data_IF_286495983084
#
_entry.id   IF_286495983084
#
_cell.length_a   1.000
_cell.length_b   1.000
_cell.length_c   1.000
_cell.angle_alpha   90.00
_cell.angle_beta   90.00
_cell.angle_gamma   90.00
#
_symmetry.space_group_name_H-M   'P 1'
#
loop_
_entity.id
_entity.type
_entity.pdbx_description
1 polymer ?
#
# COMPACT_ATOMS: atom_id res chain seq x y z
N UNK A 1 -15.14 0.72 -28.77
CA UNK A 1 -16.29 1.06 -27.85
C UNK A 1 -16.23 1.10 -26.52
N UNK A 2 -16.62 1.90 -26.20
CA UNK A 2 -16.16 2.50 -24.33
C UNK A 2 -16.95 2.12 -24.00
N UNK A 3 -16.93 0.77 -23.20
CA UNK A 3 -18.27 0.08 -22.64
C UNK A 3 -17.24 0.72 -21.45
N UNK A 4 -17.88 1.80 -20.24
CA UNK A 4 -17.47 1.77 -18.84
C UNK A 4 -17.84 0.34 -18.47
N UNK A 5 -16.89 0.50 -16.82
CA UNK A 5 -16.62 -0.81 -16.48
C UNK A 5 -17.78 -1.48 -16.03
N UNK A 6 -18.84 -0.71 -15.66
CA UNK A 6 -19.87 -0.96 -14.61
C UNK A 6 -20.85 -1.90 -15.06
N UNK A 7 -20.89 -2.02 -17.01
CA UNK A 7 -22.25 -1.55 -17.53
C UNK A 7 -21.89 -2.68 -18.59
N UNK A 8 -21.06 -3.88 -18.45
CA UNK A 8 -20.75 -4.87 -19.54
C UNK A 8 -21.63 -6.01 -19.10
N UNK A 9 -22.35 -5.82 -20.63
CA UNK A 9 -23.54 -6.98 -20.13
C UNK A 9 -23.11 -7.97 -21.35
N UNK A 10 -23.34 -9.90 -21.57
CA UNK A 10 -23.24 -10.51 -22.42
C UNK A 10 -24.59 -11.22 -22.85
N UNK A 11 -24.72 -11.15 -24.24
CA UNK A 11 -26.18 -11.72 -24.87
C UNK A 11 -26.02 -12.97 -24.92
N UNK A 12 -26.71 -14.34 -23.45
CA UNK A 12 -26.47 -15.46 -23.53
C UNK A 12 -26.89 -16.18 -25.08
N UNK A 13 -27.28 -15.70 -25.75
CA UNK A 13 -27.79 -16.63 -27.47
C UNK A 13 -27.16 -16.23 -28.15
N UNK A 14 -25.76 -14.88 -28.14
CA UNK A 14 -25.13 -15.02 -28.84
C UNK A 14 -23.67 -14.58 -28.62
N UNK A 15 -23.38 -14.60 -27.07
CA UNK A 15 -22.32 -14.19 -26.27
C UNK A 15 -21.78 -12.94 -26.91
N UNK A 16 -22.48 -12.20 -27.35
CA UNK A 16 -21.84 -10.92 -28.18
C UNK A 16 -22.08 -10.42 -26.57
N UNK A 17 -20.95 -8.98 -26.35
CA UNK A 17 -20.37 -8.04 -25.07
C UNK A 17 -21.22 -7.13 -25.53
N UNK A 18 -22.09 -5.80 -24.91
CA UNK A 18 -22.64 -4.93 -24.94
C UNK A 18 -22.84 -4.00 -24.02
N UNK A 19 -22.88 -2.84 -23.83
CA UNK A 19 -23.30 -1.62 -22.75
C UNK A 19 -24.76 -2.07 -22.54
N UNK A 20 -25.29 -2.16 -21.10
CA UNK A 20 -26.56 -2.69 -20.61
C UNK A 20 -27.01 -2.18 -19.41
N UNK A 21 -27.81 -1.70 -18.57
CA UNK A 21 -28.15 -0.87 -17.78
C UNK A 21 -27.18 -1.28 -16.52
N UNK A 22 -27.28 0.02 -15.61
CA UNK A 22 -26.50 -0.45 -14.15
C UNK A 22 -26.27 -1.85 -13.57
N UNK A 23 -25.56 -2.95 -14.27
CA UNK A 23 -25.37 -4.09 -13.21
C UNK A 23 -24.68 -4.48 -12.78
N UNK A 24 -24.35 -5.02 -11.36
CA UNK A 24 -23.67 -5.20 -10.14
C UNK A 24 -21.97 -5.36 -11.36
N UNK A 25 -21.24 -4.43 -10.60
CA UNK A 25 -19.85 -4.37 -11.32
C UNK A 25 -19.09 -6.02 -11.22
N UNK A 26 -19.00 -6.00 -12.74
CA UNK A 26 -18.05 -7.21 -13.29
C UNK A 26 -16.47 -6.81 -13.69
N UNK A 27 -15.79 -7.60 -12.54
CA UNK A 27 -14.35 -7.62 -12.82
C UNK A 27 -14.41 -6.95 -14.76
N UNK A 28 -13.52 -6.04 -15.32
CA UNK A 28 -13.41 -6.26 -16.78
C UNK A 28 -11.87 -6.38 -16.82
N UNK A 29 -11.70 -7.31 -17.76
CA UNK A 29 -10.21 -7.35 -18.27
C UNK A 29 -9.84 -6.31 -18.61
N UNK A 30 -9.23 -5.32 -18.16
CA UNK A 30 -8.41 -4.57 -19.29
C UNK A 30 -7.04 -5.19 -19.33
N UNK A 31 -6.93 -5.82 -20.33
CA UNK A 31 -5.53 -6.59 -21.34
C UNK A 31 -4.71 -5.95 -21.28
N UNK A 32 -3.93 -5.72 -20.90
CA UNK A 32 -2.19 -5.22 -20.84
C UNK A 32 -1.68 -6.28 -22.28
N UNK A 33 -2.33 -6.88 -22.85
CA UNK A 33 -1.83 -7.85 -23.84
C UNK A 33 -1.30 -7.33 -24.84
N UNK A 34 0.14 -7.62 -25.33
CA UNK A 34 0.98 -7.10 -26.52
C UNK A 34 0.51 -7.17 -27.72
N UNK A 35 -0.65 -8.26 -27.57
CA UNK A 35 -1.05 -8.75 -29.01
C UNK A 35 -2.56 -8.53 -28.63
N UNK A 36 -3.45 -8.13 -30.20
CA UNK A 36 -4.68 -8.77 -29.71
C UNK A 36 -5.64 -10.02 -29.51
N UNK A 37 -5.86 -10.16 -28.57
CA UNK A 37 -6.89 -11.83 -28.35
C UNK A 37 -8.56 -11.53 -28.62
N UNK A 38 -8.44 -12.15 -29.39
CA UNK A 38 -9.74 -12.27 -30.12
C UNK A 38 -10.94 -13.82 -29.00
N UNK A 39 -11.54 -12.96 -28.21
CA UNK A 39 -12.11 -14.04 -27.32
C UNK A 39 -13.17 -14.66 -28.13
N UNK A 40 -13.55 -16.15 -27.94
CA UNK A 40 -14.86 -16.54 -28.20
C UNK A 40 -16.10 -15.67 -27.77
N UNK A 41 -17.17 -15.57 -28.06
CA UNK A 41 -18.09 -14.81 -28.30
C UNK A 41 -19.31 -15.84 -27.58
N UNK A 42 -18.71 -17.22 -26.76
CA UNK A 42 -19.45 -18.00 -26.28
C UNK A 42 -19.54 -18.11 -25.02
N UNK A 43 -21.28 -18.27 -24.23
CA UNK A 43 -21.48 -18.47 -22.91
C UNK A 43 -20.17 -19.01 -21.89
N UNK A 44 -19.65 -20.29 -22.70
CA UNK A 44 -19.05 -21.36 -21.97
C UNK A 44 -17.62 -20.26 -21.34
N UNK A 45 -17.43 -19.16 -22.08
CA UNK A 45 -15.98 -18.42 -21.50
C UNK A 45 -16.23 -17.38 -20.41
N UNK A 46 -17.77 -17.44 -20.12
CA UNK A 46 -18.11 -17.25 -18.16
C UNK A 46 -17.81 -18.19 -17.36
N UNK A 47 -17.32 -19.65 -17.87
CA UNK A 47 -17.37 -20.79 -17.12
C UNK A 47 -15.70 -20.56 -16.94
N UNK A 48 -15.15 -20.65 -15.52
CA UNK A 48 -13.77 -20.21 -14.94
C UNK A 48 -12.47 -21.40 -15.72
N UNK A 49 -13.31 -22.48 -15.90
CA UNK A 49 -12.24 -23.80 -16.56
C UNK A 49 -12.09 -23.52 -17.68
N UNK A 50 -12.97 -23.22 -18.68
CA UNK A 50 -13.45 -22.52 -20.23
C UNK A 50 -12.22 -21.33 -20.31
N UNK A 51 -12.63 -20.53 -19.74
CA UNK A 51 -11.67 -19.19 -19.83
C UNK A 51 -10.23 -19.55 -19.28
N UNK A 52 -10.22 -20.30 -18.23
CA UNK A 52 -8.58 -20.42 -17.95
C UNK A 52 -7.87 -21.22 -18.90
N UNK A 53 -8.57 -22.33 -19.70
CA UNK A 53 -8.08 -22.86 -20.45
C UNK A 53 -7.86 -22.84 -21.77
N UNK A 54 -8.39 -21.26 -22.06
CA UNK A 54 -8.23 -20.31 -23.31
C UNK A 54 -7.38 -19.80 -22.76
N UNK A 55 -7.03 -18.80 -21.97
CA UNK A 55 -6.12 -17.69 -21.32
C UNK A 55 -4.84 -18.51 -21.06
N UNK A 56 -4.94 -19.61 -20.81
CA UNK A 56 -3.06 -20.32 -20.72
C UNK A 56 -2.34 -20.19 -22.03
N UNK A 57 -3.23 -20.88 -22.99
CA UNK A 57 -2.46 -21.27 -24.22
C UNK A 57 -1.66 -19.54 -24.84
N UNK A 58 -1.92 -18.47 -24.28
CA UNK A 58 -1.14 -17.28 -24.31
C UNK A 58 -0.04 -17.17 -23.14
N UNK A 59 0.20 -18.07 -22.43
CA UNK A 59 1.51 -17.85 -21.56
C UNK A 59 1.47 -16.54 -20.99
N UNK A 60 3.56 -16.21 -20.75
CA UNK A 60 3.47 -15.22 -20.10
C UNK A 60 2.73 -13.60 -20.30
N UNK A 61 2.05 -14.10 -22.12
CA UNK A 61 1.35 -12.65 -22.23
C UNK A 61 0.68 -12.01 -21.45
N UNK A 62 0.02 -12.58 -20.88
CA UNK A 62 -1.41 -12.34 -20.08
C UNK A 62 -0.96 -12.73 -18.60
N UNK A 63 -0.23 -13.23 -18.03
CA UNK A 63 0.48 -12.88 -16.53
C UNK A 63 0.22 -12.03 -15.87
N UNK A 64 0.54 -10.64 -16.80
CA UNK A 64 0.32 -9.31 -16.09
C UNK A 64 -1.44 -8.81 -15.63
N UNK A 65 -2.55 -9.52 -16.92
CA UNK A 65 -3.53 -9.11 -16.76
C UNK A 65 -3.95 -9.86 -15.93
N UNK A 66 -3.47 -11.03 -16.02
CA UNK A 66 -4.26 -12.16 -14.77
C UNK A 66 -4.25 -11.38 -13.27
N UNK A 67 -2.65 -10.78 -13.25
CA UNK A 67 -2.74 -10.72 -11.41
C UNK A 67 -3.35 -8.83 -11.80
N UNK A 68 -3.29 -8.15 -12.26
CA UNK A 68 -4.43 -6.81 -12.80
C UNK A 68 -5.85 -7.27 -12.09
N UNK A 69 -6.54 -8.23 -12.98
CA UNK A 69 -7.60 -9.04 -12.51
C UNK A 69 -7.77 -9.28 -11.02
N UNK A 70 -6.93 -9.92 -10.82
CA UNK A 70 -6.94 -10.04 -9.06
C UNK A 70 -6.60 -9.13 -8.21
N UNK A 71 -5.75 -8.22 -8.87
CA UNK A 71 -5.62 -7.21 -7.83
C UNK A 71 -7.05 -6.50 -7.82
N UNK A 72 -7.38 -6.13 -8.71
CA UNK A 72 -9.19 -5.69 -9.27
C UNK A 72 -10.03 -6.11 -8.17
N UNK A 73 -9.93 -7.60 -8.00
CA UNK A 73 -10.65 -8.46 -6.88
C UNK A 73 -10.47 -8.59 -5.84
N UNK A 74 -9.81 -7.23 -5.19
CA UNK A 74 -10.10 -6.91 -3.88
C UNK A 74 -10.46 -6.14 -2.77
N UNK A 75 -11.18 -6.62 -2.11
CA UNK A 75 -11.87 -6.04 -0.91
C UNK A 75 -12.04 -4.87 0.24
N UNK A 76 -12.57 -4.17 0.37
CA UNK A 76 -12.16 -3.17 1.64
C UNK A 76 -12.56 -4.19 2.72
N UNK A 77 -11.33 -4.51 3.87
CA UNK A 77 -11.90 -4.62 5.32
C UNK A 77 -12.11 -3.66 5.86
N UNK A 78 -12.34 -4.10 7.32
CA UNK A 78 -12.57 -2.69 8.47
C UNK A 78 -11.95 -3.40 9.82
N UNK A 79 -11.48 -2.38 10.37
CA UNK A 79 -10.65 -3.46 11.99
C UNK A 79 -11.91 -3.60 12.87
N UNK A 80 -13.50 -3.12 12.27
CA UNK A 80 -14.63 -3.57 13.15
C UNK A 80 -14.80 -4.86 13.16
N UNK A 81 -14.42 -5.59 11.64
CA UNK A 81 -14.35 -6.80 10.95
C UNK A 81 -13.33 -7.83 11.70
N UNK A 82 -12.27 -7.38 12.18
CA UNK A 82 -11.11 -7.87 12.87
C UNK A 82 -11.38 -7.79 14.40
N UNK A 83 -11.49 -6.94 15.28
CA UNK A 83 -12.12 -6.64 16.70
C UNK A 83 -13.65 -6.77 17.01
N UNK A 84 -14.17 -7.66 17.06
CA UNK A 84 -15.25 -7.66 17.33
C UNK A 84 -15.38 -6.51 18.98
N UNK A 85 -14.60 -7.09 19.86
CA UNK A 85 -14.62 -6.98 21.11
C UNK A 85 -13.67 -5.78 21.54
N UNK A 86 -13.32 -4.66 20.88
CA UNK A 86 -13.25 -3.32 20.90
C UNK A 86 -13.78 -2.18 20.84
N UNK A 87 -15.10 -2.04 20.64
CA UNK A 87 -15.99 -0.89 20.22
C UNK A 87 -16.47 -0.86 21.66
N UNK A 88 -16.62 -1.26 22.60
CA UNK A 88 -17.32 -0.98 23.81
C UNK A 88 -15.75 -0.73 24.78
N UNK A 89 -14.53 -1.50 24.59
CA UNK A 89 -13.76 -1.29 26.35
C UNK A 89 -12.67 0.00 26.23
N UNK A 90 -12.54 0.36 24.45
CA UNK A 90 -11.48 1.52 24.36
C UNK A 90 -11.77 3.31 24.99
N UNK A 91 -13.20 2.79 25.23
CA UNK A 91 -13.31 4.43 25.24
C UNK A 91 -12.91 5.05 26.84
N UNK A 92 -11.75 4.21 27.48
CA UNK A 92 -11.73 4.38 28.99
C UNK A 92 -10.55 4.20 29.21
N UNK A 93 -8.90 4.20 28.40
CA UNK A 93 -7.54 3.57 28.51
C UNK A 93 -7.05 4.23 27.97
N UNK A 94 -7.37 5.34 27.13
CA UNK A 94 -5.74 6.59 26.52
C UNK A 94 -6.31 7.83 27.03
N UNK A 95 -5.76 7.92 28.23
CA UNK A 95 -5.25 8.70 29.05
C UNK A 95 -4.07 9.35 28.58
N UNK A 96 -3.27 9.10 27.55
CA UNK A 96 -2.02 9.69 27.25
C UNK A 96 -2.01 10.67 26.21
N UNK A 97 -3.05 10.14 25.24
CA UNK A 97 -3.20 11.28 24.05
C UNK A 97 -4.52 11.95 23.64
N UNK A 98 -5.16 13.19 24.33
CA UNK A 98 -5.82 13.18 24.27
C UNK A 98 -6.36 14.36 23.05
N UNK A 99 -5.53 13.86 21.71
CA UNK A 99 -5.65 14.55 20.38
C UNK A 99 -6.42 13.53 19.04
N UNK A 100 -6.43 12.58 19.37
CA UNK A 100 -6.37 11.53 18.04
C UNK A 100 -7.98 11.27 17.64
N UNK A 101 -8.38 12.77 17.25
CA UNK A 101 -10.09 12.84 17.04
C UNK A 101 -9.90 11.97 15.94
N UNK A 102 -11.08 11.19 15.24
CA UNK A 102 -11.55 11.06 14.25
C UNK A 102 -11.64 12.21 12.96
N UNK A 103 -12.30 13.57 13.37
CA UNK A 103 -12.33 14.81 12.93
C UNK A 103 -10.94 15.44 12.24
N UNK A 104 -9.58 15.93 13.38
CA UNK A 104 -8.42 15.80 12.84
C UNK A 104 -7.81 15.01 12.18
N UNK A 105 -8.40 12.99 12.44
CA UNK A 105 -7.09 12.08 11.31
C UNK A 105 -8.37 11.95 10.48
N UNK A 106 -9.13 12.32 9.81
CA UNK A 106 -10.30 11.98 8.57
C UNK A 106 -9.78 11.21 7.64
N UNK A 107 -8.38 11.01 7.70
CA UNK A 107 -7.85 10.31 6.28
C UNK A 107 -7.51 8.67 7.32
N UNK A 108 -7.97 8.70 8.28
CA UNK A 108 -7.54 7.28 9.22
C UNK A 108 -9.14 6.43 9.35
N UNK A 109 -10.18 7.62 9.34
CA UNK A 109 -11.33 7.33 9.30
C UNK A 109 -12.34 6.26 8.59
N UNK A 110 -11.52 5.55 7.04
CA UNK A 110 -12.22 4.44 6.68
C UNK A 110 -11.32 3.02 7.07
N UNK A 111 -10.83 3.53 8.24
CA UNK A 111 -10.00 1.97 8.64
C UNK A 111 -11.25 0.88 9.06
N UNK A 112 -12.32 1.98 9.45
CA UNK A 112 -13.72 1.08 10.13
C UNK A 112 -14.95 1.46 9.26
N UNK A 113 -15.62 0.81 9.43
CA UNK A 113 -17.40 1.33 8.81
C UNK A 113 -17.73 2.19 9.90
N UNK A 114 -17.98 2.12 11.01
CA UNK A 114 -18.39 3.01 11.77
C UNK A 114 -17.28 3.75 13.48
N UNK A 115 -16.57 4.73 12.80
CA UNK A 115 -15.46 5.43 13.40
C UNK A 115 -15.56 5.85 14.45
N UNK A 116 -14.63 5.35 15.47
CA UNK A 116 -14.54 5.65 17.16
C UNK A 116 -14.37 7.25 16.98
N UNK A 117 -14.75 8.12 18.25
CA UNK A 117 -14.45 9.27 17.80
C UNK A 117 -13.08 9.72 18.50
N UNK A 118 -12.34 8.63 19.26
CA UNK A 118 -11.19 8.65 19.71
C UNK A 118 -10.32 7.14 18.92
N UNK A 119 -9.82 7.57 17.91
CA UNK A 119 -8.59 6.52 17.44
C UNK A 119 -7.62 5.98 18.43
N UNK A 120 -7.79 4.60 18.29
CA UNK A 120 -7.09 3.72 19.38
C UNK A 120 -5.91 3.67 18.50
N UNK A 121 -4.43 4.77 18.76
CA UNK A 121 -3.30 4.69 17.90
C UNK A 121 -2.34 3.66 18.36
N UNK A 122 -2.36 3.44 19.93
CA UNK A 122 -1.18 2.13 20.33
C UNK A 122 -1.76 0.95 19.76
N UNK A 123 -2.86 0.84 18.88
CA UNK A 123 -3.45 -0.90 18.12
C UNK A 123 -2.83 -0.40 16.74
N UNK A 124 -3.29 1.12 16.22
CA UNK A 124 -3.32 1.37 14.26
C UNK A 124 -1.95 2.03 14.41
N UNK A 125 -1.72 2.39 15.36
CA UNK A 125 0.22 3.23 14.91
C UNK A 125 0.98 2.29 14.64
N UNK A 126 1.54 1.02 15.04
CA UNK A 126 2.33 -0.29 14.62
C UNK A 126 1.74 -0.71 13.21
N UNK A 127 0.45 -0.34 12.39
CA UNK A 127 0.35 -0.80 11.08
C UNK A 127 1.26 -0.27 9.64
N UNK A 128 2.00 -0.91 9.15
CA UNK A 128 2.81 -0.26 8.15
C UNK A 128 2.50 -0.59 7.10
N UNK A 129 2.55 0.38 5.67
CA UNK A 129 2.10 -0.01 4.71
C UNK A 129 2.69 -0.97 4.04
N UNK A 130 4.17 -1.55 4.47
CA UNK A 130 4.93 -2.43 3.43
C UNK A 130 4.64 -4.03 4.01
N UNK A 131 3.47 -3.85 4.43
CA UNK A 131 3.65 -5.25 5.63
C UNK A 131 1.89 -6.19 5.49
N UNK A 132 2.33 -7.39 5.17
CA UNK A 132 1.07 -7.75 5.10
C UNK A 132 0.72 -8.18 6.65
N UNK A 133 -0.82 -8.18 6.86
CA UNK A 133 -1.06 -9.10 8.52
C UNK A 133 -2.21 -10.07 8.52
N UNK A 134 -1.83 -10.96 9.39
CA UNK A 134 -3.15 -12.07 9.54
C UNK A 134 -4.05 -11.34 10.60
N UNK A 135 -5.76 -12.10 10.48
CA UNK A 135 -6.57 -11.55 10.95
C UNK A 135 -5.84 -10.66 12.46
N UNK A 136 -4.99 -11.35 13.33
CA UNK A 136 -4.62 -11.05 14.56
C UNK A 136 -3.65 -9.71 14.32
N UNK A 137 -3.50 -9.25 13.55
CA UNK A 137 -2.88 -8.03 13.03
C UNK A 137 -1.28 -8.43 13.56
N UNK A 138 -1.22 -10.00 13.26
CA UNK A 138 0.57 -9.91 13.11
C UNK A 138 1.27 -9.94 11.76
N UNK A 139 2.33 -9.30 11.31
CA UNK A 139 2.90 -9.54 10.38
C UNK A 139 2.94 -10.82 9.83
N UNK A 140 2.85 -10.86 8.56
CA UNK A 140 3.30 -12.21 8.39
C UNK A 140 4.42 -12.02 7.41
N UNK A 141 3.67 -11.25 6.11
CA UNK A 141 5.06 -10.76 5.33
C UNK A 141 5.32 -9.29 5.25
N UNK A 142 6.46 -8.88 4.40
CA UNK A 142 7.03 -7.93 4.04
C UNK A 142 7.89 -7.56 3.23
N UNK A 143 7.22 -6.73 2.24
CA UNK A 143 8.38 -5.87 1.61
C UNK A 143 9.97 -5.72 1.55
N UNK A 144 10.33 -6.16 0.84
CA UNK A 144 12.15 -6.08 1.54
C UNK A 144 12.72 -4.78 1.05
N UNK A 145 13.26 -4.54 2.28
CA UNK A 145 14.45 -3.26 2.84
C UNK A 145 14.64 -2.87 1.32
N UNK A 146 15.39 -3.92 0.94
CA UNK A 146 16.26 -3.66 -0.53
C UNK A 146 15.54 -3.51 -2.08
N UNK A 147 14.05 -3.60 -2.31
CA UNK A 147 13.31 -3.39 -3.36
C UNK A 147 12.81 -1.72 -3.52
N UNK A 148 13.25 -1.00 -2.35
CA UNK A 148 13.36 0.59 -2.79
C UNK A 148 11.65 0.93 -1.88
N UNK A 149 11.29 2.27 -1.96
CA UNK A 149 10.34 3.10 -1.75
C UNK A 149 9.36 2.25 -2.46
N UNK A 150 7.80 1.92 -1.21
CA UNK A 150 6.46 1.95 -2.11
C UNK A 150 5.98 3.49 -2.42
N UNK A 151 6.79 4.20 -2.27
CA UNK A 151 6.37 5.64 -2.59
C UNK A 151 7.08 6.01 -4.08
N UNK A 152 6.48 6.94 -4.64
CA UNK A 152 7.35 7.34 -5.81
C UNK A 152 6.26 8.73 -6.08
N UNK A 153 7.32 9.97 -6.33
CA UNK A 153 6.93 11.57 -6.60
C UNK A 153 6.45 11.23 -7.93
N UNK A 154 5.18 11.68 -7.86
CA UNK A 154 4.54 11.77 -9.25
C UNK A 154 5.03 12.72 -10.45
N UNK A 155 5.88 12.31 -11.63
CA UNK A 155 6.90 13.59 -12.27
C UNK A 155 5.67 14.52 -12.80
N UNK A 156 4.33 14.36 -13.16
CA UNK A 156 3.61 15.34 -13.71
C UNK A 156 2.72 16.03 -12.43
N UNK A 157 2.86 15.35 -11.56
CA UNK A 157 2.27 16.22 -10.49
C UNK A 157 3.43 16.87 -9.84
N UNK A 158 4.60 17.75 -10.12
CA UNK A 158 5.54 18.49 -9.67
C UNK A 158 5.68 19.56 -10.64
N UNK A 159 5.29 20.62 -9.73
CA UNK A 159 5.45 22.22 -9.74
C UNK A 159 6.60 23.16 -9.05
N UNK A 160 7.50 23.91 -9.85
CA UNK A 160 8.13 24.57 -9.03
C UNK A 160 9.57 24.40 -8.27
N UNK A 161 10.01 22.41 -9.03
CA UNK A 161 11.17 21.68 -8.49
C UNK A 161 11.55 21.18 -9.20
N UNK A 162 13.08 20.73 -9.68
CA UNK A 162 13.68 20.29 -10.35
C UNK A 162 14.81 19.67 -9.65
N UNK A 163 15.27 18.63 -10.32
CA UNK A 163 16.76 17.75 -10.13
C UNK A 163 16.47 17.27 -8.74
N UNK A 164 15.63 16.57 -8.78
CA UNK A 164 15.76 15.38 -7.62
C UNK A 164 16.63 14.57 -7.59
N UNK A 165 16.90 14.16 -5.91
CA UNK A 165 17.96 13.41 -5.32
C UNK A 165 18.09 12.60 -4.32
N UNK A 166 17.57 11.46 -4.28
CA UNK A 166 17.81 10.71 -2.81
C UNK A 166 18.76 10.36 -2.14
N UNK A 167 19.22 10.88 -1.05
CA UNK A 167 20.28 10.82 -0.47
C UNK A 167 20.66 9.37 0.54
N UNK A 168 21.64 9.06 0.78
CA UNK A 168 21.90 8.15 1.86
C UNK A 168 21.12 8.42 2.96
N UNK A 169 20.70 9.35 3.73
CA UNK A 169 19.90 9.32 5.27
C UNK A 169 18.47 9.41 4.36
N UNK A 170 18.26 8.53 3.61
CA UNK A 170 16.90 9.31 3.14
C UNK A 170 15.60 10.21 2.92
N UNK A 171 16.45 11.51 2.94
CA UNK A 171 16.34 12.61 2.09
C UNK A 171 15.82 12.71 1.03
N UNK A 172 14.79 13.14 0.58
CA UNK A 172 14.89 13.59 -1.15
C UNK A 172 15.11 14.78 -0.91
N UNK A 173 15.59 15.64 -1.86
CA UNK A 173 16.57 16.65 -2.06
C UNK A 173 16.21 17.34 -3.49
N UNK A 174 15.39 18.26 -3.64
CA UNK A 174 14.95 19.43 -5.12
C UNK A 174 15.59 20.22 -5.19
N UNK A 175 16.07 20.72 -6.32
CA UNK A 175 16.25 21.88 -6.20
C UNK A 175 15.14 22.78 -6.76
N UNK A 176 15.10 24.38 -5.88
CA UNK A 176 13.73 25.35 -6.25
C UNK A 176 13.90 26.26 -7.89
N UNK A 177 13.37 25.49 -8.59
CA UNK A 177 13.16 26.34 -10.42
C UNK A 177 12.79 27.54 -9.88
N UNK A 178 13.17 28.66 -9.72
CA UNK A 178 12.45 30.40 -9.39
C UNK A 178 12.11 30.74 -10.80
N UNK A 179 11.89 29.99 -11.73
CA UNK A 179 11.05 30.20 -13.58
C UNK A 179 9.87 30.31 -13.76
N UNK A 180 9.41 29.21 -12.68
CA UNK A 180 8.09 29.14 -12.70
C UNK A 180 7.06 29.77 -12.31
N UNK A 181 7.25 30.52 -11.23
CA UNK A 181 6.66 31.34 -10.24
C UNK A 181 6.67 30.68 -8.94
N UNK A 182 6.95 31.07 -7.83
CA UNK A 182 7.20 30.66 -6.43
C UNK A 182 6.32 29.56 -5.75
N UNK A 183 5.09 29.22 -6.68
CA UNK A 183 3.92 28.37 -6.21
C UNK A 183 5.08 26.55 -6.52
N UNK A 184 4.94 25.97 -5.28
CA UNK A 184 5.68 24.75 -5.40
C UNK A 184 4.50 23.30 -5.12
N UNK A 185 4.64 22.40 -5.72
CA UNK A 185 3.34 21.65 -5.40
C UNK A 185 4.04 20.32 -5.54
N UNK A 186 3.68 19.20 -4.93
CA UNK A 186 4.44 17.78 -5.20
C UNK A 186 3.34 16.78 -4.56
N UNK A 187 3.04 15.78 -5.55
CA UNK A 187 2.17 14.92 -5.52
C UNK A 187 3.35 13.05 -5.19
N UNK A 188 2.99 12.32 -3.87
CA UNK A 188 3.56 11.45 -4.01
C UNK A 188 2.56 10.19 -4.84
N UNK A 189 2.50 9.78 -5.37
CA UNK A 189 1.88 8.53 -6.15
C UNK A 189 2.33 7.46 -5.64
N UNK A 190 1.75 6.12 -5.85
CA UNK A 190 2.18 4.95 -5.13
C UNK A 190 2.48 4.00 -6.27
N UNK A 191 3.44 2.48 -5.77
CA UNK A 191 3.60 1.91 -6.21
C UNK A 191 3.19 0.54 -5.44
N UNK A 192 1.66 0.71 -4.94
CA UNK A 192 1.12 -0.13 -4.48
C UNK A 192 0.94 -0.85 -4.79
N UNK A 193 0.70 -0.53 -6.51
CA UNK A 193 0.24 -1.39 -8.13
C UNK A 193 1.19 -2.95 -8.21
N UNK A 194 2.40 -2.74 -7.84
CA UNK A 194 3.84 -3.42 -7.74
C UNK A 194 3.55 -4.45 -6.89
N UNK A 195 3.27 -3.69 -5.44
CA UNK A 195 3.41 -4.29 -3.68
C UNK A 195 2.76 -5.28 -3.84
N UNK A 196 1.02 -5.17 -4.43
CA UNK A 196 -0.04 -5.80 -4.50
C UNK A 196 0.25 -7.24 -5.44
N UNK A 197 0.25 -6.87 -6.80
CA UNK A 197 1.69 -7.82 -7.35
C UNK A 197 1.78 -8.83 -7.02
N UNK A 198 3.11 -8.10 -6.58
CA UNK A 198 4.31 -8.91 -5.79
C UNK A 198 3.87 -9.63 -4.59
N UNK A 199 2.71 -9.76 -3.73
CA UNK A 199 1.94 -10.13 -2.67
C UNK A 199 1.28 -10.87 -3.59
N UNK A 200 0.39 -10.78 -4.39
CA UNK A 200 -0.31 -12.03 -4.98
C UNK A 200 0.12 -13.34 -5.99
N UNK A 201 1.54 -12.66 -6.43
CA UNK A 201 2.28 -13.29 -7.20
C UNK A 201 3.08 -14.56 -6.40
N UNK A 202 3.18 -14.25 -5.12
CA UNK A 202 3.72 -15.85 -4.06
C UNK A 202 3.10 -15.52 -3.00
N UNK A 203 1.37 -15.60 -2.77
CA UNK A 203 0.84 -14.95 -1.24
C UNK A 203 0.89 -17.11 -1.20
N UNK A 204 1.03 -17.64 -2.42
CA UNK A 204 0.61 -19.35 -1.82
C UNK A 204 2.05 -19.61 -1.09
N UNK A 205 3.47 -18.95 -1.14
CA UNK A 205 4.24 -19.50 -0.60
C UNK A 205 4.12 -18.77 0.41
N UNK A 206 3.95 -17.91 0.86
CA UNK A 206 3.96 -17.58 2.48
C UNK A 206 2.79 -17.90 2.99
N UNK A 207 1.63 -18.43 2.74
CA UNK A 207 0.82 -18.47 3.53
C UNK A 207 0.99 -20.58 3.74
N UNK A 208 1.68 -21.34 2.74
CA UNK A 208 2.63 -22.73 3.16
C UNK A 208 3.44 -22.42 3.83
N UNK A 209 4.36 -21.27 4.69
CA UNK A 209 5.65 -21.00 5.22
C UNK A 209 5.13 -20.87 6.77
N UNK A 210 3.21 -20.01 6.72
CA UNK A 210 2.63 -20.03 7.86
C UNK A 210 1.63 -21.11 8.22
N UNK A 211 1.67 -22.08 7.68
CA UNK A 211 0.80 -23.40 7.79
C UNK A 211 -0.78 -22.57 7.62
N UNK A 212 -1.26 -21.79 6.79
CA UNK A 212 -2.87 -21.53 6.18
C UNK A 212 -3.38 -22.30 5.30
N UNK A 213 -4.28 -23.28 5.71
CA UNK A 213 -5.14 -23.87 4.99
C UNK A 213 -6.25 -23.47 4.91
N UNK A 214 -6.95 -22.36 5.64
CA UNK A 214 -8.23 -22.06 5.42
C UNK A 214 -8.71 -20.34 6.13
N UNK A 215 -8.88 -20.04 5.72
CA UNK A 215 -9.56 -18.16 6.43
C UNK A 215 -8.38 -17.64 5.34
N UNK A 216 -7.82 -17.83 3.95
CA UNK A 216 -6.64 -16.67 3.12
C UNK A 216 -7.40 -15.93 3.24
N UNK A 217 -8.87 -15.26 3.12
CA UNK A 217 -9.24 -13.79 2.98
C UNK A 217 -9.53 -13.39 4.14
N UNK A 218 -8.83 -13.43 5.39
CA UNK A 218 -8.37 -12.81 6.60
C UNK A 218 -7.48 -12.27 6.58
N UNK A 219 -6.31 -12.45 5.48
CA UNK A 219 -4.83 -11.66 5.58
C UNK A 219 -5.47 -10.05 4.71
N UNK A 220 -4.63 -8.85 5.02
CA UNK A 220 -4.93 -7.55 4.34
C UNK A 220 -3.58 -6.88 4.69
N UNK A 221 -3.73 -6.08 3.90
CA UNK A 221 -2.71 -5.19 3.31
C UNK A 221 -3.25 -3.32 3.88
N UNK A 222 -2.71 -3.37 4.21
CA UNK A 222 -2.47 -1.71 4.83
C UNK A 222 -2.64 -0.47 3.65
N UNK A 223 -3.03 0.15 3.09
CA UNK A 223 -3.11 1.33 2.00
C UNK A 223 -3.04 2.44 2.11
N UNK A 224 -2.16 3.11 2.14
CA UNK A 224 -1.87 4.24 2.65
C UNK A 224 -2.72 5.42 1.54
N UNK A 225 -3.01 7.34 1.92
CA UNK A 225 -3.13 7.75 1.39
C UNK A 225 -2.79 8.60 0.15
N UNK A 226 -3.19 9.00 -1.12
CA UNK A 226 -2.42 9.41 -1.66
C UNK A 226 -2.01 10.92 -0.59
N UNK A 227 -0.20 11.41 -1.00
CA UNK A 227 0.17 12.56 -0.19
C UNK A 227 0.14 13.39 -0.97
N UNK A 228 0.16 14.86 -0.70
CA UNK A 228 0.06 16.22 -1.61
C UNK A 228 0.92 17.10 -0.55
N UNK A 229 2.17 17.48 -1.13
CA UNK A 229 2.41 18.83 -0.61
C UNK A 229 2.33 20.07 -1.04
N UNK A 230 1.65 20.74 -0.61
CA UNK A 230 1.57 22.29 -1.80
C UNK A 230 1.83 23.29 -1.27
N UNK A 231 2.54 24.54 -1.80
CA UNK A 231 2.41 25.97 -0.97
C UNK A 231 1.53 26.58 -0.36
N UNK A 232 1.24 26.99 0.97
CA UNK A 232 0.39 27.76 1.46
C UNK A 232 0.56 29.43 1.18
N UNK A 233 0.19 29.81 0.41
CA UNK A 233 0.18 31.30 0.71
C UNK A 233 0.14 31.31 2.34
N UNK A 234 1.15 32.50 2.58
CA UNK A 234 1.21 33.29 3.89
C UNK A 234 0.38 33.72 4.07
N UNK A 235 -0.76 33.52 5.22
CA UNK A 235 -1.30 34.97 5.71
C UNK A 235 -0.64 35.78 5.75
N UNK A 236 -1.41 36.62 5.01
CA UNK A 236 -0.88 37.75 4.49
C UNK A 236 -1.14 38.58 6.59
N UNK A 237 0.49 38.34 7.20
CA UNK A 237 0.64 38.83 7.91
C UNK A 237 1.39 40.41 8.40
N UNK A 238 0.26 41.15 8.43
CA UNK A 238 0.64 42.57 7.99
C UNK A 238 1.52 43.47 7.08
N UNK A 239 0.93 43.79 5.84
CA UNK A 239 1.15 44.59 5.46
C UNK A 239 0.80 46.19 5.94
N UNK A 240 1.68 46.13 7.36
CA UNK A 240 1.76 47.07 8.03
C UNK A 240 3.00 47.31 8.72
N UNK A 241 3.61 48.37 7.88
CA UNK A 241 4.98 48.74 8.74
C UNK A 241 6.14 48.06 8.61
N UNK A 242 6.83 48.14 7.47
CA UNK A 242 8.11 49.10 7.95
C UNK A 242 8.43 49.64 6.43
N UNK A 243 8.26 50.83 6.30
CA UNK A 243 9.31 52.14 5.23
C UNK A 243 10.49 51.84 5.26
N UNK A 244 11.62 51.72 4.12
CA UNK A 244 12.07 52.25 3.83
C UNK A 244 13.66 51.58 4.82
N UNK A 245 14.26 50.71 4.55
CA UNK A 245 15.84 51.11 4.42
C UNK A 245 16.38 50.10 3.45
N UNK A 246 16.86 50.07 2.63
CA UNK A 246 17.89 49.40 1.22
C UNK A 246 17.98 48.24 1.19
N UNK A 247 16.60 47.51 0.44
CA UNK A 247 16.88 46.53 -0.32
C UNK A 247 18.27 46.61 -1.36
N UNK A 248 19.56 45.64 -0.69
CA UNK A 248 20.08 45.99 -1.51
C UNK A 248 19.93 44.31 -2.95
N UNK A 249 19.75 45.27 -3.86
CA UNK A 249 19.50 44.02 -4.67
C UNK A 249 20.64 42.91 -4.72
N UNK A 250 20.50 41.90 -3.70
CA UNK A 250 21.25 40.63 -3.79
C UNK A 250 20.57 40.08 -5.02
N UNK A 251 21.82 40.17 -6.03
CA UNK A 251 21.48 38.61 -7.16
C UNK A 251 21.81 37.89 -6.62
N UNK A 252 21.03 36.82 -5.78
CA UNK A 252 21.51 35.05 -5.27
C UNK A 252 22.24 34.02 -6.54
N UNK A 253 23.61 34.14 -6.35
CA UNK A 253 24.14 33.49 -7.65
C UNK A 253 23.81 31.91 -6.91
N UNK A 254 22.90 31.34 -5.81
CA UNK A 254 22.94 30.36 -4.93
C UNK A 254 21.64 29.61 -5.29
N UNK A 255 21.54 28.02 -5.82
CA UNK A 255 20.54 27.39 -5.79
C UNK A 255 20.10 27.47 -4.47
N UNK A 256 18.88 27.03 -3.90
CA UNK A 256 17.89 26.96 -3.10
C UNK A 256 17.55 25.85 -3.71
N UNK A 257 17.83 24.65 -2.18
CA UNK A 257 17.34 23.21 -2.56
C UNK A 257 16.39 23.30 -0.86
N UNK A 258 14.89 22.30 -1.66
CA UNK A 258 14.43 21.30 -0.79
C UNK A 258 15.13 20.43 -0.32
N UNK A 259 14.59 19.79 0.97
CA UNK A 259 14.89 18.98 1.49
C UNK A 259 13.82 18.49 2.24
N UNK A 260 13.04 17.40 1.78
CA UNK A 260 11.99 16.42 2.21
C UNK A 260 12.67 15.38 3.35
N UNK A 261 11.44 14.78 4.48
CA UNK A 261 12.10 13.95 5.04
C UNK A 261 12.02 13.07 4.21
N UNK A 262 12.02 11.23 4.38
CA UNK A 262 11.71 10.74 4.18
C UNK A 262 10.23 10.43 4.57
N UNK A 263 10.02 9.43 3.37
CA UNK A 263 8.07 9.21 3.23
C UNK A 263 7.78 7.97 4.11
N UNK A 264 6.20 8.52 5.00
CA UNK A 264 5.71 7.18 6.09
C UNK A 264 5.92 5.87 5.57
N UNK A 265 6.06 5.20 6.24
CA UNK A 265 6.12 3.23 6.22
C UNK A 265 5.03 2.95 7.02
N UNK A 266 4.43 4.15 7.54
CA UNK A 266 3.62 3.21 8.62
C UNK A 266 2.54 4.89 8.99
N UNK A 267 0.98 4.00 10.00
CA UNK A 267 0.26 4.77 10.46
C UNK A 267 0.77 6.12 11.46
N UNK A 268 1.29 5.37 12.30
CA UNK A 268 1.69 6.65 13.29
C UNK A 268 3.18 7.64 12.78
N UNK A 269 3.76 6.71 11.50
CA UNK A 269 4.98 7.54 10.48
C UNK A 269 3.95 8.80 9.84
N UNK A 270 2.69 8.46 8.96
CA UNK A 270 1.96 8.96 8.29
C UNK A 270 1.66 10.30 9.23
N UNK A 271 0.87 10.06 10.35
CA UNK A 271 0.21 11.25 11.45
C UNK A 271 1.37 11.94 11.89
N UNK A 272 2.90 11.42 11.77
CA UNK A 272 3.63 12.19 12.26
C UNK A 272 4.33 13.39 11.40
N UNK A 273 4.28 12.48 10.00
CA UNK A 273 4.70 13.50 8.76
C UNK A 273 3.63 14.34 7.99
N UNK A 274 2.57 14.40 8.51
CA UNK A 274 1.00 15.49 8.18
C UNK A 274 1.40 16.23 9.48
N UNK A 275 1.57 16.53 10.52
CA UNK A 275 1.42 17.16 11.61
C UNK A 275 2.81 17.41 11.84
N UNK A 276 4.15 16.56 11.52
CA UNK A 276 5.36 17.19 12.01
C UNK A 276 5.88 18.31 10.86
N UNK A 277 7.37 18.51 11.33
CA UNK A 277 8.47 19.03 10.35
C UNK A 277 8.59 18.28 9.27
N UNK A 278 8.04 18.26 7.97
CA UNK A 278 8.21 17.72 6.42
C UNK A 278 9.40 17.79 5.62
N UNK A 279 9.81 19.43 5.92
CA UNK A 279 10.62 19.66 5.13
C UNK A 279 11.87 20.86 5.86
N UNK A 280 12.78 20.99 4.88
CA UNK A 280 14.00 22.37 5.16
C UNK A 280 14.30 23.41 3.92
N UNK A 281 14.13 23.91 3.90
CA UNK A 281 15.11 24.79 3.06
C UNK A 281 16.82 24.86 3.14
N UNK A 282 17.36 25.20 2.03
CA UNK A 282 18.97 24.73 2.29
C UNK A 282 19.35 25.85 1.16
N UNK A 283 20.70 25.99 1.30
CA UNK A 283 21.62 26.85 0.35
C UNK A 283 22.71 25.64 -0.02
N UNK A 284 22.83 24.68 1.06
CA UNK A 284 23.62 23.71 0.58
C UNK A 284 23.69 22.66 0.03
N UNK A 285 23.89 21.93 -0.75
CA UNK A 285 23.19 21.07 -2.05
C UNK A 285 23.61 19.64 -0.73
N UNK A 286 24.38 19.53 0.18
CA UNK A 286 24.16 18.27 1.02
C UNK A 286 23.21 18.41 2.08
N UNK A 287 22.46 19.33 2.53
CA UNK A 287 21.63 19.61 3.50
C UNK A 287 21.88 20.12 4.61
N UNK A 288 23.32 19.67 5.42
CA UNK A 288 24.01 20.04 6.67
C UNK A 288 23.65 21.52 6.89
N UNK A 289 23.38 22.27 6.36
CA UNK A 289 22.84 24.41 6.83
C UNK A 289 21.98 24.14 6.60
N UNK A 290 20.70 23.94 7.70
CA UNK A 290 19.56 24.51 7.24
C UNK A 290 19.01 25.87 7.63
N UNK A 291 18.42 26.83 6.73
CA UNK A 291 17.65 28.50 6.84
C UNK A 291 17.16 28.47 7.41
N UNK A 292 17.13 29.28 8.64
CA UNK A 292 16.33 29.58 9.97
C UNK A 292 14.86 30.65 8.82
N UNK A 293 13.95 30.39 9.83
CA UNK A 293 12.73 30.93 9.23
C UNK A 293 13.18 32.43 8.94
N UNK A 294 13.92 33.05 9.59
CA UNK A 294 14.05 34.67 9.04
C UNK A 294 14.41 34.76 7.67
N UNK A 295 15.71 33.73 7.28
CA UNK A 295 16.15 33.59 6.14
C UNK A 295 15.17 33.07 4.73
N UNK A 296 14.11 32.07 5.14
CA UNK A 296 13.35 31.85 4.42
C UNK A 296 12.27 32.96 4.29
N UNK A 297 12.13 33.67 5.06
CA UNK A 297 10.98 34.95 5.01
C UNK A 297 11.89 35.97 4.13
N UNK A 298 13.20 36.00 4.18
CA UNK A 298 13.83 36.90 3.73
C UNK A 298 13.95 37.14 2.00
N UNK A 299 14.13 35.72 1.49
CA UNK A 299 13.57 35.24 0.09
C UNK A 299 12.68 34.68 -0.64
N UNK A 300 11.69 34.59 0.09
CA UNK A 300 10.38 34.14 0.48
C UNK A 300 9.78 32.99 0.10
N UNK A 301 10.73 32.39 0.28
CA UNK A 301 10.55 30.73 -0.06
C UNK A 301 9.01 30.65 0.39
N UNK A 302 8.32 29.13 -0.29
CA UNK A 302 7.20 29.15 0.24
C UNK A 302 6.67 28.31 1.42
N UNK A 303 6.07 28.57 1.86
CA UNK A 303 5.62 27.42 3.03
C UNK A 303 5.22 26.16 2.48
N UNK A 304 5.57 25.18 2.99
CA UNK A 304 4.62 23.92 2.18
C UNK A 304 3.73 23.26 3.53
N UNK A 305 2.65 22.72 2.83
CA UNK A 305 2.01 21.79 3.79
C UNK A 305 1.90 20.80 3.32
N UNK A 306 1.94 19.18 4.08
CA UNK A 306 1.65 18.26 3.90
C UNK A 306 -0.13 18.04 4.06
N UNK A 307 -1.08 17.36 3.24
CA UNK A 307 -2.02 16.99 3.34
C UNK A 307 -1.95 15.49 2.16
N UNK A 308 -3.59 14.57 2.98
CA UNK A 308 -3.88 13.79 2.13
C UNK A 308 -4.75 14.38 0.98
N UNK A 309 -4.96 13.97 -0.38
CA UNK A 309 -5.30 14.74 -1.21
C UNK A 309 -6.94 14.66 -0.71
N UNK A 310 -7.69 16.02 -1.15
CA UNK A 310 -9.05 16.63 -0.13
C UNK A 310 -10.34 15.56 -0.81
N UNK A 311 -10.54 14.74 -2.23
CA UNK A 311 -10.88 14.10 -2.23
C UNK A 311 -11.09 12.75 -2.03
N UNK A 312 -11.75 11.68 -0.93
CA UNK A 312 -11.05 10.68 -0.85
C UNK A 312 -9.88 10.06 -1.25
N UNK A 313 -8.98 10.17 -0.37
CA UNK A 313 -7.75 9.63 -0.16
C UNK A 313 -7.98 9.51 1.56
N UNK A 314 -7.70 7.85 2.09
CA UNK A 314 -8.00 7.86 3.27
C UNK A 314 -7.11 6.40 2.85
N UNK A 315 -6.73 5.71 4.42
CA UNK A 315 -6.25 4.87 4.97
C UNK A 315 -7.48 4.09 4.43
N UNK A 316 -6.78 2.74 3.84
CA UNK A 316 -7.56 1.84 3.72
C UNK A 316 -7.22 -0.12 3.95
N UNK A 317 -7.66 -0.75 3.95
CA UNK A 317 -7.31 -2.21 4.98
C UNK A 317 -8.00 -3.08 2.93
N UNK A 318 -7.12 -4.08 2.74
CA UNK A 318 -7.51 -4.74 1.59
C UNK A 318 -7.07 -5.67 1.95
N UNK A 319 -8.23 -6.93 1.16
CA UNK A 319 -7.82 -8.08 1.60
C UNK A 319 -8.52 -8.38 -0.01
N UNK A 320 -8.64 -10.21 -0.10
CA UNK A 320 -8.85 -10.87 -1.35
C UNK A 320 -9.39 -12.47 -0.98
N UNK A 321 -10.69 -12.55 -1.71
CA UNK A 321 -10.93 -13.20 -1.61
C UNK A 321 -10.46 -14.94 -1.92
N UNK A 322 -10.52 -16.15 -0.85
CA UNK A 322 -9.93 -17.29 -1.15
C UNK A 322 -10.49 -18.27 -2.58
N UNK A 323 -11.05 -17.74 -3.42
CA UNK A 323 -11.46 -17.65 -4.87
C UNK A 323 -9.82 -17.17 -5.59
N UNK A 324 -9.78 -15.84 -5.27
CA UNK A 324 -8.41 -15.12 -5.99
C UNK A 324 -7.11 -15.58 -5.66
N UNK A 325 -7.30 -15.97 -4.69
CA UNK A 325 -5.83 -16.68 -4.03
C UNK A 325 -5.42 -18.45 -4.64
N UNK A 326 -6.78 -18.93 -4.60
CA UNK A 326 -7.27 -20.35 -5.20
C UNK A 326 -6.63 -20.59 -6.98
N UNK A 327 -7.35 -19.37 -7.15
CA UNK A 327 -7.55 -19.37 -9.36
C UNK A 327 -5.81 -18.77 -9.29
N UNK A 328 -4.76 -17.70 -8.78
CA UNK A 328 -3.93 -17.56 -9.04
C UNK A 328 -2.93 -18.53 -8.88
N UNK A 329 -2.78 -19.85 -8.51
CA UNK A 329 -2.41 -20.60 -7.41
C UNK A 329 -3.03 -21.95 -8.50
N UNK A 330 -3.70 -21.98 -9.03
CA UNK A 330 -3.99 -23.18 -10.21
C UNK A 330 -2.86 -22.59 -11.53
N UNK A 331 -3.33 -21.21 -11.83
CA UNK A 331 -2.58 -20.14 -13.11
C UNK A 331 -1.45 -20.53 -12.64
N UNK A 332 -0.37 -20.38 -11.88
CA UNK A 332 1.10 -20.84 -11.55
C UNK A 332 1.63 -22.46 -11.92
N UNK A 333 0.79 -23.17 -11.29
CA UNK A 333 0.57 -25.12 -11.60
C UNK A 333 0.56 -24.88 -13.17
N UNK A 334 -0.42 -23.94 -13.76
CA UNK A 334 -0.74 -23.99 -15.43
C UNK A 334 0.46 -24.02 -16.12
N UNK A 335 0.48 -22.64 -15.72
CA UNK A 335 2.45 -22.48 -16.26
C UNK A 335 3.39 -23.12 -16.15
N UNK A 336 3.89 -23.84 -15.36
CA UNK A 336 4.62 -24.71 -14.80
C UNK A 336 5.28 -24.28 -13.45
N UNK A 337 5.02 -23.06 -12.94
CA UNK A 337 5.43 -23.00 -11.60
C UNK A 337 5.24 -23.94 -10.27
N UNK A 338 5.82 -24.19 -9.61
CA UNK A 338 5.44 -24.37 -7.96
C UNK A 338 5.08 -23.17 -7.27
N UNK A 339 4.15 -23.07 -6.78
CA UNK A 339 3.07 -22.09 -5.99
C UNK A 339 3.70 -22.03 -4.69
N UNK A 340 4.05 -22.89 -3.62
CA UNK A 340 5.39 -23.13 -2.98
C UNK A 340 6.55 -21.65 -3.09
N UNK A 341 6.86 -21.61 -4.02
CA UNK A 341 8.29 -21.06 -4.81
C UNK A 341 7.97 -19.20 -4.66
N UNK A 342 8.51 -18.74 -4.97
CA UNK A 342 9.43 -17.06 -5.73
C UNK A 342 8.87 -16.55 -6.71
N UNK A 343 9.32 -18.01 -7.60
CA UNK A 343 9.61 -18.31 -9.01
C UNK A 343 9.01 -17.55 -10.32
N UNK A 344 7.87 -17.67 -9.83
CA UNK A 344 6.86 -16.46 -10.67
C UNK A 344 6.84 -15.23 -10.61
N UNK A 345 7.23 -14.81 -9.24
CA UNK A 345 7.30 -13.15 -8.96
C UNK A 345 8.22 -12.91 -9.07
N UNK A 346 9.17 -13.79 -9.89
CA UNK A 346 10.79 -13.52 -10.35
C UNK A 346 10.85 -13.58 -11.27
N UNK A 347 9.94 -13.94 -12.54
CA UNK A 347 10.00 -14.31 -13.74
C UNK A 347 9.08 -12.78 -13.70
N UNK A 348 8.25 -12.33 -13.44
CA UNK A 348 7.33 -10.70 -13.73
C UNK A 348 8.07 -9.65 -12.86
N UNK A 349 9.52 -10.06 -12.18
CA UNK A 349 10.42 -8.80 -11.93
C UNK A 349 9.94 -8.16 -10.45
N UNK A 350 9.12 -9.11 -9.75
CA UNK A 350 8.77 -8.56 -8.45
C UNK A 350 10.14 -9.28 -7.19
N UNK A 351 10.14 -8.33 -6.15
CA UNK A 351 11.00 -8.71 -5.47
C UNK A 351 10.69 -9.70 -4.14
N UNK A 352 11.21 -10.54 -4.04
CA UNK A 352 10.72 -12.19 -2.72
C UNK A 352 10.59 -11.48 -1.49
N UNK A 353 9.35 -11.67 -1.26
CA UNK A 353 8.63 -10.99 0.00
C UNK A 353 9.52 -11.94 1.17
N UNK A 354 9.85 -11.09 2.60
CA UNK A 354 10.13 -11.40 3.84
C UNK A 354 9.20 -12.44 4.39
N UNK A 355 9.38 -13.47 4.93
CA UNK A 355 8.48 -14.05 5.86
C UNK A 355 8.33 -13.92 6.99
N UNK A 356 7.98 -13.21 7.81
CA UNK A 356 8.20 -12.71 9.30
C UNK A 356 7.20 -13.11 10.35
N UNK A 357 5.96 -13.97 9.80
CA UNK A 357 5.57 -14.81 10.93
C UNK A 357 6.11 -16.33 11.47
N UNK A 358 7.11 -16.33 10.91
CA UNK A 358 8.18 -17.78 11.62
C UNK A 358 8.76 -18.19 13.06
N UNK A 359 8.31 -17.09 13.67
CA UNK A 359 9.04 -17.39 15.02
C UNK A 359 9.04 -17.96 16.11
N UNK A 360 7.83 -18.59 16.20
CA UNK A 360 7.35 -19.28 17.12
C UNK A 360 7.56 -20.99 17.49
N UNK A 361 7.83 -21.42 16.31
CA UNK A 361 7.99 -22.94 16.18
C UNK A 361 9.55 -23.32 16.41
N UNK A 362 10.36 -22.61 15.63
CA UNK A 362 11.94 -23.21 15.83
C UNK A 362 12.86 -23.24 17.07
N UNK A 363 12.30 -22.18 17.99
CA UNK A 363 12.76 -21.94 19.50
C UNK A 363 12.28 -23.05 20.49
N UNK A 364 10.64 -23.76 20.27
CA UNK A 364 10.48 -24.70 20.70
C UNK A 364 11.16 -26.41 20.66
N UNK A 365 11.57 -26.37 19.11
CA UNK A 365 12.28 -27.59 18.92
C UNK A 365 13.79 -28.20 19.41
N UNK A 366 14.01 -26.90 19.63
CA UNK A 366 15.86 -27.08 19.97
C UNK A 366 15.85 -27.85 21.59
N UNK A 367 14.56 -27.57 22.22
CA UNK A 367 14.79 -28.15 23.88
C UNK A 367 14.12 -29.74 23.81
N UNK A 368 13.33 -30.27 22.60
CA UNK A 368 13.18 -31.78 22.90
C UNK A 368 13.75 -32.62 22.10
N UNK A 369 14.83 -32.81 22.79
CA UNK A 369 16.00 -33.73 22.16
C UNK A 369 14.88 -35.32 23.12
N UNK A 370 15.25 -36.55 22.83
CA UNK A 370 14.46 -37.58 22.72
C UNK A 370 13.28 -38.17 23.38
N UNK A 371 12.11 -39.03 22.16
CA UNK A 371 11.19 -39.62 22.71
C UNK A 371 10.83 -40.23 21.38
N UNK A 372 11.64 -41.33 20.72
CA UNK A 372 10.96 -42.03 19.88
C UNK A 372 10.14 -42.89 19.71
N UNK A 373 8.95 -42.84 18.65
CA UNK A 373 7.89 -43.25 18.34
C UNK A 373 7.31 -44.41 18.49
N UNK A 374 8.39 -45.15 18.79
CA UNK A 374 8.17 -46.66 18.89
C UNK A 374 8.69 -47.42 20.15
N UNK A 375 8.82 -46.81 21.09
CA UNK A 375 9.33 -47.43 22.45
C UNK A 375 7.58 -47.81 23.17
N UNK A 376 7.58 -48.77 23.10
CA UNK A 376 6.21 -50.06 23.58
C UNK A 376 6.37 -49.93 25.26
N UNK A 377 5.74 -49.62 26.35
CA UNK A 377 5.54 -49.95 27.15
C UNK A 377 4.97 -50.75 27.54
N UNK A 378 5.87 -51.59 28.07
CA UNK A 378 5.22 -53.48 28.92
C UNK A 378 4.82 -52.76 30.35
N UNK A 379 3.95 -53.31 29.93
CA UNK A 379 2.78 -53.22 31.57
C UNK A 379 1.59 -52.22 31.96
N UNK A 380 0.56 -52.12 31.18
CA UNK A 380 -0.39 -51.47 31.38
C UNK A 380 -1.42 -52.30 30.48
N UNK A 381 -2.29 -52.75 30.94
CA UNK A 381 -3.42 -53.93 30.45
C UNK A 381 -4.52 -52.88 30.66
N UNK A 382 -5.16 -51.73 29.70
CA UNK A 382 -6.46 -51.32 29.60
C UNK A 382 -6.60 -50.98 28.01
N UNK A 383 -7.60 -52.32 26.99
CA UNK A 383 -8.11 -52.11 26.23
C UNK A 383 -9.48 -51.22 26.17
N UNK A 384 -9.43 -49.76 25.03
CA UNK A 384 -10.57 -49.30 25.16
C UNK A 384 -10.54 -48.86 23.26
N UNK A 385 -11.98 -49.34 23.06
CA UNK A 385 -12.22 -49.12 21.38
C UNK A 385 -12.45 -47.80 21.01
N UNK A 386 -12.96 -47.67 20.08
CA UNK A 386 -13.10 -46.53 18.87
C UNK A 386 -14.49 -45.80 19.71
N UNK A 387 -14.64 -44.12 19.05
CA UNK A 387 -15.66 -43.83 18.07
C UNK A 387 -14.33 -42.91 16.69
#
# INVERSE_FOLDING_TARGET
MDCFRDNIWMNTAGGVLFSGPDGPPAPVPRSDAVMSIVVPTTVDMLKDDTCFRFFINFGSSVDDSVLKCARWNSEYTYLDNLFPATAEDYQSEDSDHPNWSSVTHHYLRRLWRNPPDHLPMSVIGGLRFDTVYSLSMEAVARWPPGAGSLWEWEEYGREGLVEETVLDDGLTRFKLDLTQGGEVYLEANDKWKRFRKGWLSQSSRVFNAVDVIEGKENFFTVEPPWLEIRSTRHPTASRTLRNDEHLIEETPPTPVYLFLCPLPISVLGLASWIEGQLYFWSFDETGQSRMSEEECERWRLPVLTASTHQVESFVQLLSWSTHVYTTLRDWQKARGFDPATSDWARELGYPEWEIVGMRKVQEEEEKKVDGSWWEAFAGSGISAFGF
#
